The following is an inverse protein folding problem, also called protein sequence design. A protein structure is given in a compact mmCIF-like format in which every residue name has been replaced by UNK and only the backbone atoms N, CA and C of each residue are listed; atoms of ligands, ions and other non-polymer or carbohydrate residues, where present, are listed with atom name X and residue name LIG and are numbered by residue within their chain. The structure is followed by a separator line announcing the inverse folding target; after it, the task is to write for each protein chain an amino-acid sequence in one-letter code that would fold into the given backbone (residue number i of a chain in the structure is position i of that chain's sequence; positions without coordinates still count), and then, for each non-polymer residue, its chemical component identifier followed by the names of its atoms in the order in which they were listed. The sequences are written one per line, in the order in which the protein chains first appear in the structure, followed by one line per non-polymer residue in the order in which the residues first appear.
data_IF_145477841065
#
_entry.id   IF_145477841065
#
_cell.length_a   1.000
_cell.length_b   1.000
_cell.length_c   1.000
_cell.angle_alpha   90.00
_cell.angle_beta   90.00
_cell.angle_gamma   90.00
#
_symmetry.space_group_name_H-M   'P 1'
#
loop_
_entity.id
_entity.type
_entity.pdbx_description
1 polymer ?
#
# COMPACT_ATOMS: atom_id res chain seq x y z
N UNK A 1 7.49 -3.70 12.23
CA UNK A 1 6.36 -3.32 11.39
C UNK A 1 7.17 -2.81 10.26
N UNK A 2 6.42 -3.09 9.35
CA UNK A 2 7.24 -2.80 7.29
C UNK A 2 6.28 -2.96 6.51
N UNK A 3 6.54 -1.99 5.66
CA UNK A 3 5.80 -2.18 4.34
C UNK A 3 6.42 -3.43 3.05
N UNK A 4 5.32 -3.93 2.62
CA UNK A 4 5.77 -5.16 1.62
C UNK A 4 4.68 -4.83 0.38
N UNK A 5 5.63 -5.14 -0.79
CA UNK A 5 4.84 -4.98 -1.93
C UNK A 5 5.12 -6.13 -2.76
N UNK A 6 3.94 -6.34 -3.52
CA UNK A 6 3.57 -7.62 -4.14
C UNK A 6 2.93 -7.13 -5.39
N UNK A 7 3.13 -8.22 -6.01
CA UNK A 7 2.16 -8.12 -7.66
C UNK A 7 1.02 -9.35 -7.72
N UNK A 8 -0.41 -9.23 -7.34
CA UNK A 8 -1.16 -9.40 -7.56
C UNK A 8 -1.39 -10.73 -8.39
N UNK A 9 -1.00 -11.49 -8.39
CA UNK A 9 -1.57 -12.86 -9.56
C UNK A 9 -2.66 -13.46 -9.43
N UNK A 10 -3.09 -12.98 -8.49
CA UNK A 10 -4.64 -13.98 -8.05
C UNK A 10 -5.80 -12.78 -7.90
N UNK A 11 -6.64 -12.50 -9.01
CA UNK A 11 -7.68 -11.94 -9.05
C UNK A 11 -7.95 -12.22 -10.55
N UNK A 12 -9.38 -10.97 -11.49
CA UNK A 12 -9.55 -10.69 -12.39
C UNK A 12 -8.48 -9.66 -13.09
N UNK A 13 -8.87 -8.97 -14.55
CA UNK A 13 -8.20 -8.31 -14.46
C UNK A 13 -8.80 -7.10 -14.14
N UNK A 14 -10.26 -7.33 -13.77
CA UNK A 14 -11.14 -5.97 -13.45
C UNK A 14 -10.90 -5.62 -11.71
N UNK A 15 -10.01 -6.56 -10.85
CA UNK A 15 -9.64 -6.58 -9.56
C UNK A 15 -7.90 -6.20 -9.29
N UNK A 16 -7.35 -6.45 -10.26
CA UNK A 16 -5.86 -5.63 -9.59
C UNK A 16 -4.64 -7.23 -10.56
N UNK A 17 -5.50 -7.98 -11.22
CA UNK A 17 -4.46 -8.85 -11.73
C UNK A 17 -3.65 -8.60 -12.33
N UNK A 18 -2.20 -8.92 -11.70
CA UNK A 18 -0.97 -8.25 -12.49
C UNK A 18 -0.79 -6.87 -12.20
N UNK A 19 -1.36 -6.12 -11.12
CA UNK A 19 -1.51 -4.69 -10.54
C UNK A 19 -0.01 -4.97 -9.53
N UNK A 20 0.84 -3.83 -8.98
CA UNK A 20 1.49 -3.96 -8.02
C UNK A 20 0.70 -3.49 -6.58
N UNK A 21 0.80 -4.07 -5.63
CA UNK A 21 -0.20 -3.52 -4.14
C UNK A 21 1.04 -3.59 -3.43
N UNK A 22 0.53 -2.20 -2.18
CA UNK A 22 1.32 -2.67 -1.00
C UNK A 22 0.07 -2.77 -0.10
N UNK A 23 0.68 -3.33 1.15
CA UNK A 23 -0.03 -3.64 2.79
C UNK A 23 1.25 -3.25 3.99
N UNK A 24 1.05 -2.50 4.50
CA UNK A 24 1.43 -2.40 6.10
C UNK A 24 1.43 -3.44 7.07
N UNK A 25 2.58 -4.40 7.50
CA UNK A 25 2.78 -5.48 8.36
C UNK A 25 2.65 -5.05 9.68
N UNK A 26 2.38 -5.21 10.68
CA UNK A 26 2.92 -4.94 12.60
C UNK A 26 4.13 -5.88 12.59
N UNK A 27 4.47 -6.13 13.51
CA UNK A 27 5.57 -6.73 14.41
C UNK A 27 5.15 -8.37 14.42
N UNK A 28 3.50 -8.37 14.27
CA UNK A 28 3.48 -9.99 14.60
C UNK A 28 2.95 -10.25 12.98
N UNK A 29 3.17 -9.85 12.01
CA UNK A 29 3.31 -9.68 10.89
C UNK A 29 1.16 -10.06 10.45
N UNK A 30 0.68 -9.15 11.45
CA UNK A 30 -0.90 -9.01 10.66
C UNK A 30 -0.51 -7.67 9.84
N UNK A 31 -1.50 -7.46 8.90
CA UNK A 31 -2.11 -6.41 7.79
C UNK A 31 -2.59 -5.44 8.38
N UNK A 32 -2.03 -4.32 8.66
CA UNK A 32 -2.85 -3.63 9.53
C UNK A 32 -3.36 -2.47 8.28
N UNK A 33 -2.66 -1.97 7.49
CA UNK A 33 -3.75 -1.40 5.75
C UNK A 33 -2.45 -2.05 4.83
N UNK A 34 -3.48 -1.73 3.91
CA UNK A 34 -3.44 -1.76 2.40
C UNK A 34 -3.67 -0.86 1.26
N UNK A 35 -3.14 -0.55 0.55
CA UNK A 35 -3.02 0.26 -0.38
C UNK A 35 -3.83 -0.03 -1.88
N UNK A 36 -4.28 0.56 -2.13
CA UNK A 36 -5.11 0.61 -4.05
C UNK A 36 -4.35 -0.27 -4.71
N UNK A 37 -4.03 -0.76 -6.16
CA UNK A 37 -3.33 -1.41 -7.09
C UNK A 37 -2.74 -0.31 -8.23
N UNK A 38 -1.56 -0.39 -8.05
CA UNK A 38 -1.36 0.58 -9.02
C UNK A 38 -0.40 -0.43 -10.51
N UNK A 39 -0.48 0.42 -11.73
CA UNK A 39 0.27 -0.56 -13.16
C UNK A 39 1.59 -0.79 -12.67
N UNK A 40 2.51 -0.03 -12.28
CA UNK A 40 4.02 0.27 -12.07
C UNK A 40 4.42 0.29 -11.04
N UNK A 41 5.44 -0.45 -10.56
CA UNK A 41 5.96 -0.59 -9.14
C UNK A 41 6.44 0.54 -8.55
N UNK A 42 6.66 1.26 -9.39
CA UNK A 42 7.53 2.85 -9.01
C UNK A 42 6.41 3.40 -8.03
N UNK A 43 5.49 3.69 -9.16
CA UNK A 43 4.10 4.58 -8.61
C UNK A 43 3.68 3.78 -7.24
N UNK A 44 3.56 2.67 -6.88
CA UNK A 44 3.69 1.96 -5.43
C UNK A 44 4.70 2.53 -4.68
N UNK A 45 5.51 2.43 -4.88
CA UNK A 45 7.09 3.12 -3.89
C UNK A 45 6.81 4.09 -3.64
N UNK A 46 6.18 4.98 -4.63
CA UNK A 46 6.52 6.59 -4.58
C UNK A 46 5.30 6.95 -3.48
N UNK A 47 3.95 6.15 -3.40
CA UNK A 47 3.34 6.81 -2.18
C UNK A 47 3.18 6.04 -1.00
N UNK A 48 3.98 4.45 -0.99
CA UNK A 48 5.05 4.72 0.41
C UNK A 48 5.74 5.29 1.28
N UNK A 49 6.58 6.06 0.34
CA UNK A 49 7.60 6.93 -0.06
C UNK A 49 6.65 8.52 0.38
N UNK A 50 5.29 8.61 -0.02
CA UNK A 50 4.69 9.45 0.73
C UNK A 50 4.28 9.46 1.98
N UNK A 51 3.64 8.23 2.65
CA UNK A 51 3.36 7.19 3.51
C UNK A 51 3.93 7.51 4.86
N UNK A 52 5.53 7.13 4.24
CA UNK A 52 6.27 7.32 5.41
C UNK A 52 6.93 8.96 5.84
N UNK A 53 6.37 9.81 5.24
CA UNK A 53 6.67 11.29 5.27
C UNK A 53 5.77 11.78 5.61
N UNK A 54 4.71 10.99 6.03
CA UNK A 54 3.66 11.52 6.98
C UNK A 54 3.93 12.07 8.59
N UNK A 55 3.74 13.18 9.11
CA UNK A 55 4.47 13.68 10.05
C UNK A 55 3.53 13.98 11.05
N UNK A 56 3.41 13.75 12.55
CA UNK A 56 2.73 13.64 13.33
C UNK A 56 1.11 14.96 13.68
N UNK A 57 1.64 15.95 12.94
CA UNK A 57 0.87 16.91 12.86
C UNK A 57 -0.32 17.02 11.50
N UNK A 58 0.24 15.86 10.68
CA UNK A 58 -0.65 16.16 9.41
C UNK A 58 -1.97 15.74 9.97
N UNK A 59 -2.82 16.54 9.82
CA UNK A 59 -4.59 17.04 10.09
C UNK A 59 -5.39 15.55 9.73
N UNK A 60 -5.82 15.10 10.62
CA UNK A 60 -7.10 14.30 10.22
C UNK A 60 -8.82 14.96 10.01
N UNK A 61 -9.31 14.61 8.82
CA UNK A 61 -10.37 14.71 9.23
C UNK A 61 -11.90 13.86 9.10
N UNK A 62 -12.59 13.80 9.36
CA UNK A 62 -13.54 13.01 9.63
C UNK A 62 -14.86 13.45 8.18
N UNK A 63 -15.52 12.86 7.63
CA UNK A 63 -16.54 13.65 6.83
C UNK A 63 -17.72 12.54 7.15
#
# INVERSE_FOLDING_TARGET
MYFEIYRQSKGTPSTGKGQWRWRLRAGNHETIASGESYVNKTDCLHAIGLIKGVEGETPVKEI
#
